data_IF_922144614920
#
_entry.id   IF_922144614920
#
_cell.length_a   1.000
_cell.length_b   1.000
_cell.length_c   1.000
_cell.angle_alpha   90.00
_cell.angle_beta   90.00
_cell.angle_gamma   90.00
#
_symmetry.space_group_name_H-M   'P 1'
#
loop_
_entity.id
_entity.type
_entity.pdbx_description
1 polymer ?
#
# COMPACT_ATOMS: atom_id res chain seq x y z
N UNK A 1 22.77 -14.74 -20.55
CA UNK A 1 21.61 -15.11 -19.28
C UNK A 1 20.99 -13.77 -19.31
N UNK A 2 19.98 -14.25 -19.93
CA UNK A 2 18.58 -13.70 -19.75
C UNK A 2 18.52 -13.02 -18.21
N UNK A 3 18.35 -11.93 -17.86
CA UNK A 3 17.78 -11.84 -16.49
C UNK A 3 16.24 -11.83 -16.43
N UNK A 4 15.74 -12.53 -14.91
CA UNK A 4 14.34 -12.68 -15.20
C UNK A 4 14.24 -11.47 -15.07
N UNK A 5 12.52 -11.45 -16.13
CA UNK A 5 11.49 -9.97 -15.72
C UNK A 5 11.03 -9.77 -14.40
N UNK A 6 10.44 -8.37 -14.32
CA UNK A 6 10.13 -7.66 -13.02
C UNK A 6 10.74 -8.23 -11.57
N UNK A 7 12.31 -8.08 -11.68
CA UNK A 7 12.87 -8.13 -10.75
C UNK A 7 12.86 -6.63 -10.08
N UNK A 8 12.65 -7.18 -8.11
CA UNK A 8 12.72 -6.03 -7.22
C UNK A 8 13.58 -6.40 -6.31
N UNK A 9 14.67 -5.23 -5.56
CA UNK A 9 14.66 -5.60 -4.11
C UNK A 9 14.07 -4.76 -3.14
N UNK A 10 13.43 -5.46 -1.97
CA UNK A 10 13.19 -4.49 -1.18
C UNK A 10 13.59 -5.44 0.53
N UNK A 11 13.51 -4.49 1.45
CA UNK A 11 13.33 -4.87 2.97
C UNK A 11 11.90 -5.33 3.69
N UNK A 12 11.91 -6.84 4.15
CA UNK A 12 10.62 -7.57 4.58
C UNK A 12 10.62 -6.91 5.82
N UNK A 13 9.91 -6.49 6.86
CA UNK A 13 10.40 -6.34 8.13
C UNK A 13 9.40 -7.79 8.86
N UNK A 14 8.76 -8.28 8.08
CA UNK A 14 8.17 -9.86 9.05
C UNK A 14 9.42 -10.33 8.96
N UNK A 15 10.37 -10.72 8.04
CA UNK A 15 11.38 -11.76 7.97
C UNK A 15 12.70 -11.07 8.60
N UNK A 16 12.70 -9.53 8.66
CA UNK A 16 13.75 -8.72 8.85
C UNK A 16 14.87 -8.49 7.87
N UNK A 17 14.65 -9.26 6.94
CA UNK A 17 15.57 -9.50 5.85
C UNK A 17 15.69 -8.70 4.74
N UNK A 18 16.36 -8.41 3.72
CA UNK A 18 16.70 -7.72 1.94
C UNK A 18 16.36 -8.83 1.22
N UNK A 19 15.20 -9.17 0.83
CA UNK A 19 14.89 -9.65 -0.08
C UNK A 19 14.54 -9.38 -2.19
N UNK A 20 14.73 -10.31 -2.64
CA UNK A 20 15.11 -10.25 -4.32
C UNK A 20 13.84 -11.01 -4.76
N UNK A 21 12.91 -10.27 -5.24
CA UNK A 21 11.65 -10.97 -6.32
C UNK A 21 11.72 -11.25 -7.42
N UNK A 22 11.96 -11.81 -8.53
CA UNK A 22 11.91 -11.76 -9.55
C UNK A 22 10.83 -13.07 -9.76
N UNK A 23 10.74 -13.15 -11.63
CA UNK A 23 9.46 -14.16 -12.66
C UNK A 23 10.40 -14.94 -12.63
N UNK A 24 10.42 -16.60 -12.29
CA UNK A 24 11.44 -17.05 -12.99
C UNK A 24 11.34 -17.43 -14.51
N UNK A 25 11.84 -18.57 -15.12
CA UNK A 25 11.11 -18.78 -16.16
C UNK A 25 9.94 -19.93 -16.29
N UNK A 26 9.28 -20.31 -15.70
CA UNK A 26 8.04 -20.82 -15.78
C UNK A 26 6.45 -19.79 -15.36
N UNK A 27 7.52 -18.19 -15.27
CA UNK A 27 6.25 -17.42 -14.89
C UNK A 27 5.76 -17.28 -13.47
N UNK A 28 6.53 -18.02 -12.66
CA UNK A 28 6.69 -18.42 -11.35
C UNK A 28 7.40 -17.25 -10.31
N UNK A 29 6.78 -16.52 -9.74
CA UNK A 29 7.46 -15.42 -9.03
C UNK A 29 8.07 -16.15 -7.50
N UNK A 30 9.03 -16.09 -7.51
CA UNK A 30 9.95 -16.23 -6.10
C UNK A 30 10.95 -14.97 -5.52
N UNK A 31 10.77 -15.68 -4.18
CA UNK A 31 11.65 -14.63 -3.74
C UNK A 31 13.38 -15.19 -2.66
N UNK A 32 13.94 -14.20 -2.79
CA UNK A 32 15.60 -14.61 -2.09
C UNK A 32 15.98 -13.60 -1.69
N UNK A 33 16.03 -14.33 0.18
CA UNK A 33 16.32 -13.53 0.97
C UNK A 33 18.16 -13.18 1.06
N UNK A 34 18.49 -12.12 1.71
CA UNK A 34 19.99 -11.71 1.32
C UNK A 34 20.47 -11.92 3.23
N UNK A 35 21.29 -13.42 3.44
CA UNK A 35 21.41 -13.79 4.57
C UNK A 35 23.17 -13.64 4.23
N UNK A 36 23.83 -14.64 5.34
CA UNK A 36 24.91 -14.63 5.91
C UNK A 36 25.41 -15.81 5.61
N UNK A 37 26.48 -16.68 4.75
CA UNK A 37 27.13 -17.74 5.39
C UNK A 37 27.93 -17.93 6.72
N UNK A 38 27.99 -19.09 7.00
CA UNK A 38 29.06 -19.32 8.09
C UNK A 38 30.85 -18.69 8.08
N UNK A 39 31.02 -18.28 6.73
CA UNK A 39 31.95 -17.72 6.38
C UNK A 39 31.69 -16.13 6.42
N UNK A 40 31.09 -15.31 6.52
CA UNK A 40 30.31 -14.19 6.67
C UNK A 40 30.57 -13.74 5.17
N UNK A 41 30.12 -14.45 3.81
CA UNK A 41 30.07 -13.73 2.98
C UNK A 41 28.20 -14.12 2.88
N UNK A 42 28.03 -12.95 1.99
CA UNK A 42 26.72 -12.38 1.87
C UNK A 42 26.38 -13.65 0.46
N UNK A 43 25.16 -14.13 0.91
CA UNK A 43 24.17 -15.42 0.51
C UNK A 43 22.80 -15.23 -0.20
N UNK A 44 22.23 -15.32 -1.24
CA UNK A 44 20.84 -15.61 -1.10
C UNK A 44 20.43 -16.64 -1.00
N UNK A 45 19.29 -17.04 0.34
CA UNK A 45 18.79 -17.90 0.12
C UNK A 45 17.17 -18.07 -0.06
N UNK A 46 16.27 -19.01 -0.15
CA UNK A 46 15.17 -18.90 0.01
C UNK A 46 14.29 -18.49 1.27
N UNK A 47 13.71 -17.87 1.08
CA UNK A 47 12.95 -17.01 1.69
C UNK A 47 11.97 -18.00 2.74
N UNK A 48 11.75 -18.23 3.82
CA UNK A 48 11.22 -19.13 4.37
C UNK A 48 9.74 -18.35 5.24
N UNK A 49 9.57 -17.47 5.14
CA UNK A 49 8.12 -16.41 4.89
C UNK A 49 8.43 -15.27 4.63
N UNK A 50 8.62 -15.39 2.83
CA UNK A 50 8.68 -14.12 2.16
C UNK A 50 7.27 -13.79 2.05
N UNK A 51 6.65 -12.62 1.98
CA UNK A 51 5.64 -12.06 1.98
C UNK A 51 5.73 -10.98 0.78
N UNK A 52 5.10 -12.37 -0.59
CA UNK A 52 5.20 -11.49 -1.92
C UNK A 52 4.48 -9.79 -1.90
N UNK A 53 5.23 -8.81 -1.86
CA UNK A 53 4.14 -7.65 -1.67
C UNK A 53 3.76 -7.53 -3.15
N UNK A 54 3.96 -8.36 -4.31
CA UNK A 54 3.27 -7.92 -5.76
C UNK A 54 2.24 -8.02 -5.93
N UNK A 55 1.19 -7.20 -5.65
CA UNK A 55 -0.38 -7.15 -6.27
C UNK A 55 -0.62 -8.74 -6.60
N UNK A 56 -1.67 -9.33 -6.12
CA UNK A 56 -2.48 -10.18 -7.08
C UNK A 56 -2.66 -9.55 -8.15
N UNK A 57 -3.55 -10.27 -9.33
CA UNK A 57 -3.15 -9.46 -10.40
C UNK A 57 -4.92 -9.28 -10.05
N UNK A 58 -5.44 -8.38 -10.59
CA UNK A 58 -6.97 -7.79 -10.46
C UNK A 58 -7.53 -7.71 -9.05
N UNK A 59 -6.45 -7.34 -8.39
CA UNK A 59 -6.99 -6.66 -7.22
C UNK A 59 -7.95 -5.91 -6.60
N UNK A 60 -9.63 -5.96 -6.85
CA UNK A 60 -10.60 -5.23 -6.67
C UNK A 60 -11.13 -5.60 -5.10
N UNK A 61 -10.74 -5.47 -3.80
CA UNK A 61 -11.56 -6.08 -2.99
C UNK A 61 -12.37 -5.90 -2.12
N UNK A 62 -13.80 -4.52 -2.46
CA UNK A 62 -14.34 -3.41 -2.50
C UNK A 62 -15.48 -3.60 -3.27
N UNK A 63 -16.74 -3.60 -2.45
CA UNK A 63 -17.55 -3.68 -4.03
C UNK A 63 -18.28 -2.07 -3.47
N UNK A 64 -18.52 -1.47 -4.78
CA UNK A 64 -18.47 0.19 -5.21
C UNK A 64 -19.35 0.74 -3.90
N UNK A 65 -19.47 2.09 -3.18
CA UNK A 65 -19.91 2.16 -2.34
C UNK A 65 -20.45 1.80 -0.66
N UNK A 66 -19.47 0.29 -0.60
CA UNK A 66 -18.82 0.06 0.57
C UNK A 66 -18.76 0.90 1.80
N UNK A 67 -18.85 0.98 2.59
CA UNK A 67 -18.10 1.88 4.09
C UNK A 67 -16.90 0.83 4.68
N UNK A 68 -15.75 1.44 4.81
CA UNK A 68 -14.61 0.57 6.18
C UNK A 68 -14.06 1.78 6.41
N UNK A 69 -13.40 1.29 7.62
CA UNK A 69 -12.10 1.83 7.87
C UNK A 69 -10.63 1.10 7.50
N UNK A 70 -9.50 1.76 7.34
CA UNK A 70 -8.44 1.47 7.03
C UNK A 70 -7.27 1.99 8.15
N UNK A 71 -6.99 0.57 8.65
CA UNK A 71 -6.17 0.23 10.13
C UNK A 71 -4.79 0.38 9.58
N UNK A 72 -4.18 0.51 10.14
CA UNK A 72 -2.56 0.71 9.46
C UNK A 72 -1.70 -0.25 10.35
N UNK A 73 -1.12 -1.64 9.92
CA UNK A 73 -1.12 -2.54 10.98
C UNK A 73 0.54 -2.05 11.90
N UNK A 74 1.31 -1.46 11.24
CA UNK A 74 2.51 -0.52 12.30
C UNK A 74 1.51 0.06 13.68
N UNK A 75 1.21 1.31 13.30
CA UNK A 75 0.22 2.53 14.18
C UNK A 75 -0.70 1.70 14.75
N UNK A 76 -1.43 0.73 14.59
CA UNK A 76 -2.68 0.52 14.93
C UNK A 76 -3.74 1.57 14.39
N UNK A 77 -3.68 2.71 13.77
CA UNK A 77 -4.63 3.99 13.99
C UNK A 77 -5.21 3.82 12.90
N UNK A 78 -6.19 4.11 12.30
CA UNK A 78 -7.19 3.82 11.34
C UNK A 78 -6.91 5.59 10.03
N UNK A 79 -6.45 5.37 8.65
CA UNK A 79 -7.20 6.51 7.93
C UNK A 79 -8.52 6.99 8.67
N UNK A 80 -8.69 8.62 8.29
CA UNK A 80 -8.99 9.28 8.89
C UNK A 80 -9.01 11.13 7.96
N UNK A 81 -10.19 11.41 8.21
CA UNK A 81 -10.34 12.74 8.08
C UNK A 81 -10.60 13.75 9.41
N UNK A 82 -10.10 14.71 9.87
CA UNK A 82 -10.18 15.63 11.10
C UNK A 82 -11.40 16.50 10.76
N UNK A 83 -11.65 17.26 11.67
CA UNK A 83 -12.76 18.17 11.53
C UNK A 83 -12.45 19.43 10.17
N UNK A 84 -11.10 19.50 9.81
CA UNK A 84 -10.76 20.40 9.04
C UNK A 84 -11.07 19.64 7.55
N UNK A 85 -11.49 18.37 7.54
CA UNK A 85 -11.07 18.10 6.13
C UNK A 85 -9.63 17.55 6.04
N UNK A 86 -8.74 17.39 6.85
CA UNK A 86 -7.57 17.44 6.81
C UNK A 86 -7.25 15.71 6.97
N UNK A 87 -6.40 14.97 6.30
CA UNK A 87 -5.78 13.04 6.29
C UNK A 87 -5.28 13.44 7.66
N UNK A 88 -5.68 12.23 8.36
CA UNK A 88 -5.12 12.17 9.60
C UNK A 88 -4.88 10.95 9.81
N UNK A 89 -4.33 10.60 11.14
CA UNK A 89 -4.20 9.27 11.83
C UNK A 89 -4.75 8.89 13.21
N UNK A 90 -6.17 8.21 13.08
CA UNK A 90 -6.75 8.71 14.44
C UNK A 90 -7.33 6.96 15.33
N UNK A 91 -7.49 6.95 16.05
CA UNK A 91 -8.33 5.67 16.74
C UNK A 91 -9.30 5.29 15.90
N UNK A 92 -9.30 4.04 15.61
CA UNK A 92 -10.25 3.68 14.36
C UNK A 92 -11.73 3.39 14.99
N UNK A 93 -12.39 3.67 16.03
CA UNK A 93 -13.71 4.10 17.11
C UNK A 93 -13.75 5.76 16.68
N UNK A 94 -12.60 6.54 16.63
CA UNK A 94 -13.21 8.13 16.41
C UNK A 94 -13.95 8.07 15.02
N UNK A 95 -14.51 9.31 15.02
CA UNK A 95 -15.31 9.74 13.90
C UNK A 95 -14.26 10.05 12.18
N UNK A 96 -15.02 9.91 11.24
CA UNK A 96 -14.23 10.30 10.09
C UNK A 96 -13.21 9.43 9.62
N UNK A 97 -13.32 8.22 10.45
CA UNK A 97 -12.34 7.07 9.80
C UNK A 97 -13.09 5.75 8.55
N UNK A 98 -14.48 6.39 7.88
CA UNK A 98 -15.07 5.53 7.39
C UNK A 98 -14.92 6.59 5.67
N UNK A 99 -14.26 5.23 5.41
CA UNK A 99 -14.53 5.76 3.48
C UNK A 99 -15.37 4.76 2.72
N UNK A 100 -15.63 5.40 1.74
CA UNK A 100 -16.24 4.83 0.53
C UNK A 100 -15.60 4.46 -0.37
N UNK A 101 -15.56 3.16 -0.89
CA UNK A 101 -14.70 2.70 -2.38
C UNK A 101 -15.70 2.83 -4.01
N UNK A 102 -15.00 3.93 -4.54
CA UNK A 102 -15.49 3.28 -5.68
C UNK A 102 -15.02 4.07 -6.93
N UNK A 103 -14.63 3.28 -8.37
CA UNK A 103 -13.83 2.92 -9.25
C UNK A 103 -12.59 3.79 -9.08
N UNK A 104 -11.96 3.43 -8.26
CA UNK A 104 -10.42 3.39 -7.55
C UNK A 104 -10.66 4.89 -6.81
N UNK A 105 -11.77 5.89 -6.15
CA UNK A 105 -11.97 6.81 -5.37
C UNK A 105 -12.00 5.97 -4.29
N UNK A 106 -10.91 6.95 -3.55
CA UNK A 106 -11.41 6.86 -1.42
C UNK A 106 -12.33 8.15 -0.99
N UNK A 107 -13.14 7.80 -1.04
CA UNK A 107 -14.52 9.46 -0.63
C UNK A 107 -14.70 9.66 0.74
N UNK A 108 -15.09 10.95 1.64
CA UNK A 108 -15.76 10.74 2.78
C UNK A 108 -16.74 11.85 2.08
N UNK A 109 -18.05 12.20 3.07
CA UNK A 109 -18.73 13.39 2.98
C UNK A 109 -18.00 14.17 3.97
N UNK A 110 -17.73 15.61 4.04
CA UNK A 110 -17.38 16.69 4.68
C UNK A 110 -17.76 17.55 4.51
N UNK A 111 -18.47 18.28 5.21
CA UNK A 111 -19.50 19.81 5.30
C UNK A 111 -20.88 19.82 4.51
N UNK A 112 -21.25 18.72 4.15
CA UNK A 112 -22.13 18.24 3.02
C UNK A 112 -21.26 17.92 1.39
N UNK A 113 -20.18 17.96 1.33
CA UNK A 113 -19.55 17.57 -0.09
C UNK A 113 -18.74 16.26 -0.02
N UNK A 114 -18.89 15.71 -1.39
CA UNK A 114 -17.65 14.53 -1.13
C UNK A 114 -16.18 14.75 -1.35
N UNK A 115 -15.97 14.56 -1.13
CA UNK A 115 -13.88 14.52 -1.16
C UNK A 115 -13.52 13.50 -1.00
N UNK A 116 -12.61 13.54 -1.93
CA UNK A 116 -11.97 12.21 -2.27
C UNK A 116 -10.53 12.44 -2.02
N UNK A 117 -9.78 11.47 -1.46
CA UNK A 117 -8.09 11.57 -1.38
C UNK A 117 -7.50 11.39 -2.39
N UNK A 118 -6.41 12.49 -2.34
CA UNK A 118 -5.51 12.73 -3.40
C UNK A 118 -3.90 12.91 -3.27
N UNK A 119 -3.33 11.98 -4.06
CA UNK A 119 -1.70 12.19 -4.25
C UNK A 119 -1.10 13.00 -4.85
N UNK A 120 -0.73 13.91 -4.23
CA UNK A 120 -0.27 15.07 -5.28
C UNK A 120 0.68 14.92 -6.29
N UNK A 121 0.81 15.39 -7.47
CA UNK A 121 1.63 14.84 -8.47
C UNK A 121 3.41 14.71 -8.49
N UNK A 122 3.70 13.95 -8.80
CA UNK A 122 5.12 13.45 -8.56
C UNK A 122 6.15 14.53 -8.64
N UNK A 123 6.41 15.49 -8.44
CA UNK A 123 7.87 16.45 -8.35
C UNK A 123 8.32 15.75 -7.50
N UNK A 124 9.49 14.78 -7.68
CA UNK A 124 10.50 14.70 -7.11
C UNK A 124 10.99 14.70 -5.63
N UNK A 125 9.76 14.56 -5.06
CA UNK A 125 9.99 14.35 -3.21
C UNK A 125 9.28 13.53 -2.59
N UNK A 126 9.11 13.78 -1.38
CA UNK A 126 7.93 12.88 -0.34
C UNK A 126 6.92 13.85 -0.83
N UNK A 127 5.63 13.34 -0.84
CA UNK A 127 4.43 13.56 -1.28
C UNK A 127 3.21 12.92 -0.14
N UNK A 128 3.01 13.79 0.57
CA UNK A 128 1.98 13.51 1.56
C UNK A 128 0.70 13.72 1.11
N UNK A 129 -0.08 12.70 1.44
CA UNK A 129 -1.51 12.89 1.02
C UNK A 129 -2.61 13.56 1.49
N UNK A 130 -3.44 14.33 0.61
CA UNK A 130 -4.57 15.29 1.08
C UNK A 130 -5.82 14.92 0.22
N UNK A 131 -6.74 15.89 1.07
CA UNK A 131 -7.91 15.55 0.32
C UNK A 131 -8.25 16.93 -0.38
N UNK A 132 -9.31 16.66 -1.80
CA UNK A 132 -9.79 17.34 -2.76
C UNK A 132 -11.16 17.13 -2.58
N UNK A 133 -12.08 18.04 -3.35
CA UNK A 133 -13.48 17.70 -4.63
C UNK A 133 -13.05 16.46 -5.10
N UNK A 134 -14.21 15.15 -4.98
CA UNK A 134 -14.31 14.57 -5.35
C UNK A 134 -14.16 14.94 -7.56
N UNK A 135 -13.50 14.35 -8.40
CA UNK A 135 -13.41 14.53 -9.68
C UNK A 135 -12.84 13.11 -10.45
N UNK A 136 -14.32 12.90 -11.27
CA UNK A 136 -13.62 11.53 -11.76
C UNK A 136 -13.08 11.25 -13.16
N UNK A 137 -11.90 12.58 -13.29
CA UNK A 137 -10.98 12.44 -14.28
C UNK A 137 -9.52 13.17 -13.50
N UNK A 138 -9.67 13.21 -12.05
CA UNK A 138 -8.49 13.41 -11.50
C UNK A 138 -7.56 11.97 -11.11
N UNK A 139 -6.10 11.87 -12.14
CA UNK A 139 -5.61 10.94 -11.97
C UNK A 139 -4.97 11.17 -10.50
N UNK A 140 -4.66 12.25 -9.85
CA UNK A 140 -4.00 12.27 -8.42
C UNK A 140 -5.34 11.14 -7.39
N UNK A 141 -6.57 11.22 -8.11
CA UNK A 141 -7.88 10.65 -6.69
C UNK A 141 -7.94 9.53 -7.32
N UNK A 142 -7.48 8.71 -8.10
CA UNK A 142 -7.13 7.39 -8.50
C UNK A 142 -6.27 6.54 -7.87
N UNK A 143 -6.34 5.65 -6.70
CA UNK A 143 -6.18 4.77 -5.92
C UNK A 143 -6.39 3.37 -6.48
N UNK A 144 -5.67 2.20 -5.91
CA UNK A 144 -5.74 0.98 -5.79
C UNK A 144 -5.48 0.19 -4.26
N UNK A 145 -6.53 -0.31 -3.71
CA UNK A 145 -6.47 -1.58 -2.46
C UNK A 145 -6.39 -2.71 -2.98
N UNK A 146 -4.68 -3.20 -3.01
CA UNK A 146 -4.27 -4.62 -3.68
C UNK A 146 -4.12 -5.05 -2.23
N UNK A 147 -4.91 -6.65 -2.02
CA UNK A 147 -4.14 -7.69 -0.96
C UNK A 147 -3.12 -8.17 -1.62
N UNK A 148 -1.66 -8.38 -0.42
CA UNK A 148 -0.67 -8.68 -0.72
C UNK A 148 -1.48 -10.23 -0.72
N UNK A 149 -0.12 -11.04 -1.33
CA UNK A 149 -0.62 -12.30 -1.34
C UNK A 149 -0.80 -13.10 -0.23
N UNK A 150 -1.15 -14.39 -0.29
CA UNK A 150 -0.80 -15.30 0.78
C UNK A 150 -1.54 -14.00 2.42
N UNK A 151 -1.85 -13.00 2.36
CA UNK A 151 -2.46 -12.45 3.80
C UNK A 151 -3.51 -11.86 3.59
N UNK A 152 -3.65 -11.57 4.53
CA UNK A 152 -5.42 -10.61 5.06
C UNK A 152 -4.75 -8.98 4.87
N UNK A 153 -4.13 -9.13 5.01
CA UNK A 153 -3.22 -7.41 4.70
C UNK A 153 -3.20 -6.60 3.09
N UNK A 154 -3.37 -5.36 3.23
CA UNK A 154 -3.29 -4.42 1.35
C UNK A 154 -2.45 -3.52 1.65
N UNK A 155 -1.93 -3.39 0.47
CA UNK A 155 -1.13 -2.05 -0.14
C UNK A 155 -2.61 -0.93 -0.34
N UNK A 156 -2.23 0.27 0.00
CA UNK A 156 -2.95 1.31 -0.68
C UNK A 156 -1.91 2.22 -1.77
N UNK A 157 -2.17 2.50 -2.88
CA UNK A 157 -1.62 2.81 -3.77
C UNK A 157 -1.91 3.58 -5.19
N UNK A 158 -1.38 5.18 -5.37
CA UNK A 158 -2.02 5.54 -6.61
C UNK A 158 -1.97 4.70 -7.78
N UNK A 159 -3.06 4.79 -8.59
CA UNK A 159 -2.68 3.65 -9.88
C UNK A 159 -1.84 3.72 -11.10
N UNK A 160 -1.14 4.80 -11.21
CA UNK A 160 -0.22 5.13 -12.26
C UNK A 160 1.26 5.35 -11.34
N UNK A 161 1.53 4.33 -10.38
CA UNK A 161 2.56 4.76 -9.34
C UNK A 161 3.14 3.99 -8.18
N UNK A 162 4.69 3.40 -8.68
CA UNK A 162 4.93 2.52 -7.87
C UNK A 162 5.34 2.84 -6.71
N UNK A 163 4.27 3.40 -5.90
CA UNK A 163 4.62 4.10 -4.41
C UNK A 163 3.62 3.32 -3.46
N UNK A 164 3.57 2.88 -2.09
CA UNK A 164 2.33 2.54 -1.22
C UNK A 164 2.41 3.88 -0.64
N UNK A 165 0.90 4.18 0.11
CA UNK A 165 0.78 4.75 1.74
C UNK A 165 1.33 4.59 2.67
N UNK A 166 1.91 5.17 3.52
CA UNK A 166 2.62 5.07 4.98
C UNK A 166 1.83 5.64 6.10
N UNK A 167 2.13 5.11 7.23
CA UNK A 167 1.80 5.42 8.33
C UNK A 167 1.66 6.61 8.83
N UNK A 168 2.75 7.46 8.07
CA UNK A 168 2.91 9.02 8.73
C UNK A 168 2.32 10.08 7.43
N UNK A 169 1.48 9.18 6.38
CA UNK A 169 0.27 9.94 5.33
C UNK A 169 1.17 10.42 4.05
N UNK A 170 2.30 9.74 3.90
CA UNK A 170 3.07 10.21 3.25
C UNK A 170 3.40 8.74 1.98
N UNK A 171 3.60 9.15 0.49
CA UNK A 171 3.83 7.57 -0.43
C UNK A 171 5.33 7.75 -0.46
N UNK A 172 5.81 6.61 -0.01
CA UNK A 172 7.02 6.28 -0.88
C UNK A 172 6.92 5.12 -1.70
N UNK A 173 8.16 4.43 -2.19
CA UNK A 173 8.29 3.21 -3.35
C UNK A 173 7.90 2.20 -2.35
N UNK A 174 6.87 1.10 -2.88
CA UNK A 174 6.37 0.43 -2.49
C UNK A 174 6.99 -0.92 -1.88
N UNK A 175 7.66 -1.22 -0.69
CA UNK A 175 8.09 -2.20 0.02
C UNK A 175 7.99 -3.35 0.78
N UNK A 176 6.40 -3.00 1.02
CA UNK A 176 5.21 -4.07 1.88
C UNK A 176 5.64 -3.83 3.15
N UNK A 177 6.96 -2.52 3.30
CA UNK A 177 7.16 -2.52 5.16
C UNK A 177 5.71 -2.41 6.28
N UNK A 178 5.81 -2.75 7.45
CA UNK A 178 4.15 -2.87 8.12
C UNK A 178 3.91 -1.63 8.21
N UNK A 179 4.59 -0.16 7.81
CA UNK A 179 3.81 0.94 7.58
C UNK A 179 3.62 1.21 6.10
N UNK A 180 3.25 0.51 5.38
CA UNK A 180 3.12 0.35 4.26
C UNK A 180 1.32 -0.64 4.18
N UNK A 181 1.57 -1.06 5.17
CA UNK A 181 0.65 -2.67 5.18
C UNK A 181 -1.31 -1.94 5.92
N UNK A 182 -1.63 -1.94 5.33
CA UNK A 182 -2.97 -1.84 5.64
C UNK A 182 -4.06 -2.97 6.26
N UNK A 183 -4.80 -3.04 6.63
CA UNK A 183 -6.27 -3.76 6.74
C UNK A 183 -7.71 -3.07 6.95
N UNK A 184 -8.05 -3.56 5.86
CA UNK A 184 -9.28 -3.15 5.52
C UNK A 184 -10.53 -3.65 6.54
N UNK A 185 -11.12 -2.78 7.47
CA UNK A 185 -11.88 -3.58 8.28
C UNK A 185 -13.50 -2.66 8.09
N UNK A 186 -14.63 -3.64 8.14
CA UNK A 186 -16.00 -3.59 7.74
C UNK A 186 -16.64 -3.73 8.77
#
# INVERSE_FOLDING_TARGET
MDMPQNTRWHFNDATQKMEFLFTNSDQKREALCLGSSSDNTAVLETCSEAVDTTPADGSAVLASNEQFSLKNEKSGQCLALDSNGQVTMVNCQSNGTLWKFNHGELSQSFNGQEVCLNSPTFGGGVAKITTKECHSTSQGQRFDIRTIEGTSLQLVTPINDNVCLESDLNLYPCHGYQVQQWRVQR
#
